data_IF_188877637816
#
_entry.id   IF_188877637816
#
_cell.length_a   1.000
_cell.length_b   1.000
_cell.length_c   1.000
_cell.angle_alpha   90.00
_cell.angle_beta   90.00
_cell.angle_gamma   90.00
#
_symmetry.space_group_name_H-M   'P 1'
#
loop_
_entity.id
_entity.type
_entity.pdbx_description
1 polymer ?
#
# COMPACT_ATOMS: atom_id res chain seq x y z
N UNK A 1 1.05 -13.30 -17.74
CA UNK A 1 1.16 -14.13 -16.03
C UNK A 1 2.39 -13.40 -15.06
N UNK A 2 1.23 -12.83 -14.52
CA UNK A 2 2.02 -12.09 -13.14
C UNK A 2 2.77 -12.35 -12.23
N UNK A 3 3.72 -12.42 -11.81
CA UNK A 3 3.89 -13.52 -10.83
C UNK A 3 2.78 -12.74 -9.07
N UNK A 4 2.37 -13.78 -8.65
CA UNK A 4 1.53 -13.56 -7.18
C UNK A 4 1.90 -12.49 -6.53
N UNK A 5 1.77 -11.72 -6.10
CA UNK A 5 1.78 -11.00 -4.64
C UNK A 5 1.31 -11.85 -3.48
N UNK A 6 2.12 -11.79 -2.30
CA UNK A 6 2.05 -12.58 -0.80
C UNK A 6 2.30 -11.66 -0.05
N UNK A 7 0.91 -11.72 0.78
CA UNK A 7 1.41 -10.75 1.99
C UNK A 7 2.49 -11.81 3.18
N UNK A 8 3.46 -10.86 3.38
CA UNK A 8 4.33 -11.37 4.10
C UNK A 8 4.04 -11.25 5.96
N UNK A 9 3.25 -9.88 6.11
CA UNK A 9 3.72 -9.80 7.80
C UNK A 9 2.45 -8.01 7.44
N UNK A 10 1.30 -7.93 9.06
CA UNK A 10 1.30 -6.44 8.81
C UNK A 10 0.91 -6.25 10.28
N UNK A 11 0.94 -4.79 11.14
CA UNK A 11 0.72 -4.46 12.05
C UNK A 11 -0.84 -4.99 12.96
N UNK A 12 -1.71 -5.21 11.97
CA UNK A 12 -2.72 -5.15 12.44
C UNK A 12 -3.87 -5.85 11.22
N UNK A 13 -5.11 -6.75 11.88
CA UNK A 13 -5.82 -6.88 10.97
C UNK A 13 -7.06 -7.28 11.79
N UNK A 14 -8.37 -6.86 11.39
CA UNK A 14 -9.73 -7.41 11.62
C UNK A 14 -9.84 -8.72 11.39
N UNK A 15 -10.98 -9.39 11.76
CA UNK A 15 -11.56 -10.89 11.77
C UNK A 15 -12.15 -10.70 10.69
N UNK A 16 -12.52 -9.49 10.39
CA UNK A 16 -13.30 -9.81 8.64
C UNK A 16 -12.51 -8.91 7.64
N UNK A 17 -11.84 -7.84 7.93
CA UNK A 17 -11.32 -7.08 6.92
C UNK A 17 -9.44 -7.63 6.53
N UNK A 18 -9.75 -8.88 6.63
CA UNK A 18 -8.02 -9.42 6.44
C UNK A 18 -7.17 -8.60 5.54
N UNK A 19 -5.82 -8.90 5.90
CA UNK A 19 -4.60 -8.09 4.92
C UNK A 19 -4.59 -9.23 3.70
N UNK A 20 -4.75 -10.57 3.55
CA UNK A 20 -4.69 -11.14 2.40
C UNK A 20 -5.95 -10.52 1.08
N UNK A 21 -6.85 -9.55 1.94
CA UNK A 21 -7.91 -8.93 0.99
C UNK A 21 -6.88 -8.44 -0.07
N UNK A 22 -5.73 -7.71 0.24
CA UNK A 22 -5.04 -6.41 -0.72
C UNK A 22 -4.74 -7.24 -1.81
N UNK A 23 -3.96 -8.33 -2.04
CA UNK A 23 -3.87 -9.41 -3.52
C UNK A 23 -4.38 -9.86 -3.94
N UNK A 24 -5.68 -9.52 -3.19
CA UNK A 24 -7.08 -10.81 -3.90
C UNK A 24 -7.77 -9.42 -4.78
N UNK A 25 -8.08 -10.05 -6.25
CA UNK A 25 -8.54 -9.59 -7.49
C UNK A 25 -9.77 -9.66 -7.34
N UNK A 26 -11.06 -9.91 -5.91
CA UNK A 26 -12.04 -10.24 -5.75
C UNK A 26 -12.56 -8.55 -5.40
N UNK A 27 -13.84 -7.92 -6.11
CA UNK A 27 -14.12 -6.73 -6.00
C UNK A 27 -15.22 -6.76 -4.31
N UNK A 28 -14.36 -5.27 -3.35
CA UNK A 28 -15.04 -4.79 -2.86
C UNK A 28 -14.15 -5.88 -0.74
N UNK A 29 -13.44 -6.63 -1.36
CA UNK A 29 -12.49 -6.81 -0.27
C UNK A 29 -11.81 -5.18 0.13
N UNK A 30 -11.43 -5.51 1.50
CA UNK A 30 -10.00 -4.88 1.96
C UNK A 30 -9.38 -4.91 3.29
N UNK A 31 -8.70 -4.70 3.54
CA UNK A 31 -7.81 -4.35 4.59
C UNK A 31 -8.77 -3.02 5.57
N UNK A 32 -8.58 -3.66 6.68
CA UNK A 32 -8.42 -2.68 7.76
C UNK A 32 -7.96 -3.47 9.43
N UNK A 33 -7.33 -2.56 9.99
CA UNK A 33 -6.57 -3.09 11.42
C UNK A 33 -8.06 -3.38 12.00
N UNK A 34 -7.57 -3.85 13.13
CA UNK A 34 -8.53 -4.83 14.19
C UNK A 34 -9.54 -3.53 15.06
N UNK A 35 -8.61 -2.36 15.98
CA UNK A 35 -8.89 -1.08 16.05
C UNK A 35 -8.34 0.32 15.63
N UNK A 36 -9.16 1.43 15.74
CA UNK A 36 -8.26 2.32 15.00
C UNK A 36 -6.74 2.37 15.89
N UNK A 37 -5.96 3.20 14.49
CA UNK A 37 -4.57 3.40 15.13
C UNK A 37 -4.09 4.78 14.41
N UNK A 38 -3.06 5.00 15.25
CA UNK A 38 -2.20 6.32 14.61
C UNK A 38 -1.50 5.96 13.04
N UNK A 39 -0.94 4.63 13.47
CA UNK A 39 0.29 4.19 11.91
C UNK A 39 -0.43 2.21 11.77
N UNK A 40 -0.48 2.15 10.77
CA UNK A 40 -0.85 0.99 9.92
C UNK A 40 0.09 0.46 9.10
N UNK A 41 0.91 -0.35 8.78
CA UNK A 41 1.67 -0.92 8.02
C UNK A 41 1.23 -2.32 7.91
N UNK A 42 1.78 -2.84 6.33
CA UNK A 42 1.54 -4.09 5.77
C UNK A 42 3.14 -4.33 4.68
N UNK A 43 3.62 -5.43 4.43
CA UNK A 43 4.75 -5.79 3.67
C UNK A 43 4.20 -7.26 2.63
N UNK A 44 4.07 -6.24 1.36
CA UNK A 44 4.37 -7.69 0.25
C UNK A 44 5.19 -7.68 -0.35
N UNK A 45 5.54 -8.76 -0.64
CA UNK A 45 6.38 -9.93 -1.20
C UNK A 45 6.23 -10.21 -2.77
N UNK A 46 7.02 -10.55 -3.46
CA UNK A 46 6.69 -10.80 -5.07
C UNK A 46 8.03 -11.64 -5.57
N UNK A 47 7.86 -13.34 -5.79
CA UNK A 47 8.53 -14.07 -6.16
C UNK A 47 8.24 -14.45 -7.52
N UNK A 48 8.90 -13.97 -8.29
CA UNK A 48 10.86 -13.18 -7.84
C UNK A 48 10.42 -12.58 -8.01
N UNK A 49 11.24 -11.42 -6.99
CA UNK A 49 11.60 -9.98 -6.78
C UNK A 49 11.10 -9.09 -8.44
N UNK A 50 10.57 -8.11 -7.92
CA UNK A 50 10.16 -7.19 -9.32
C UNK A 50 10.39 -5.90 -9.32
N UNK A 51 10.84 -4.83 -10.35
CA UNK A 51 10.48 -3.60 -10.26
C UNK A 51 8.77 -3.28 -10.44
N UNK A 52 9.23 -1.91 -10.06
CA UNK A 52 7.93 -1.55 -9.76
C UNK A 52 7.67 -0.36 -10.56
N UNK A 53 6.92 -0.50 -11.93
CA UNK A 53 6.35 1.17 -12.82
C UNK A 53 5.30 1.58 -12.43
N UNK A 54 3.95 1.44 -11.44
CA UNK A 54 2.81 1.69 -11.01
C UNK A 54 2.33 0.57 -9.77
N UNK A 55 1.72 1.90 -8.98
CA UNK A 55 0.97 1.36 -7.87
C UNK A 55 -0.44 1.96 -8.03
N UNK A 56 -1.63 1.26 -7.44
CA UNK A 56 -2.73 1.53 -7.65
C UNK A 56 -3.26 1.25 -6.22
N UNK A 57 -3.73 2.06 -5.80
CA UNK A 57 -4.08 2.41 -4.05
C UNK A 57 -5.42 2.70 -4.17
N UNK A 58 -5.96 1.64 -3.35
CA UNK A 58 -8.06 2.05 -3.34
C UNK A 58 -7.80 2.39 -1.68
N UNK A 59 -8.04 3.57 -1.16
CA UNK A 59 -8.02 3.87 0.41
C UNK A 59 -9.11 3.11 0.94
N UNK A 60 -9.08 2.67 2.33
CA UNK A 60 -10.32 2.29 2.98
C UNK A 60 -10.35 2.87 4.26
N UNK A 61 -10.05 4.60 4.08
CA UNK A 61 -10.25 5.60 5.06
C UNK A 61 -8.77 5.80 6.51
N UNK A 62 -7.57 5.54 5.55
CA UNK A 62 -5.97 6.18 5.75
C UNK A 62 -5.75 7.81 5.31
N UNK A 63 -5.33 8.21 6.51
CA UNK A 63 -4.98 10.06 5.65
C UNK A 63 -3.90 10.43 5.08
N UNK A 64 -2.92 9.66 5.04
CA UNK A 64 -1.82 9.64 4.62
C UNK A 64 -1.34 8.48 4.40
N UNK A 65 -0.41 8.21 2.86
CA UNK A 65 0.42 6.93 2.95
C UNK A 65 1.87 7.10 2.27
N UNK A 66 2.54 6.49 2.99
CA UNK A 66 4.17 6.26 2.38
C UNK A 66 4.40 4.95 1.51
N UNK A 67 5.36 4.43 1.15
CA UNK A 67 6.01 3.77 0.33
C UNK A 67 7.63 3.22 0.21
N UNK A 68 7.67 2.30 0.71
CA UNK A 68 8.97 1.89 0.37
C UNK A 68 8.89 0.58 -0.10
N UNK A 69 10.18 0.37 -0.92
CA UNK A 69 11.01 -0.79 -1.28
C UNK A 69 11.80 -1.30 -0.48
N UNK A 70 11.58 -2.72 -0.73
CA UNK A 70 12.47 -3.51 0.41
C UNK A 70 13.27 -4.29 -0.47
N UNK A 71 14.78 -4.22 -0.76
CA UNK A 71 15.36 -5.18 -2.07
C UNK A 71 15.68 -6.55 -1.52
N UNK A 72 15.34 -7.23 -2.33
CA UNK A 72 15.90 -8.95 -2.10
C UNK A 72 17.20 -9.20 -1.12
N UNK A 73 18.44 -8.47 -1.08
CA UNK A 73 19.15 -8.52 -0.41
C UNK A 73 19.05 -8.21 0.99
N UNK A 74 18.41 -7.72 1.38
CA UNK A 74 18.06 -7.83 2.81
C UNK A 74 18.76 -6.08 3.24
N UNK A 75 18.72 -5.34 2.34
CA UNK A 75 19.45 -3.49 2.75
C UNK A 75 18.51 -2.96 3.54
N UNK A 76 18.39 -1.78 3.48
CA UNK A 76 17.66 -0.80 4.44
C UNK A 76 16.51 -0.22 3.32
N UNK A 77 15.10 -0.29 3.66
CA UNK A 77 14.02 0.09 2.97
C UNK A 77 13.86 1.34 2.18
N UNK A 78 13.92 1.46 1.08
CA UNK A 78 13.97 3.07 0.51
C UNK A 78 12.71 3.38 0.04
N UNK A 79 12.68 4.79 0.33
CA UNK A 79 11.15 5.04 -0.57
C UNK A 79 11.00 5.22 -1.57
N UNK A 80 10.16 4.49 -1.92
CA UNK A 80 9.45 4.19 -2.97
C UNK A 80 8.14 5.46 -3.12
N UNK A 81 7.58 5.93 -2.66
CA UNK A 81 6.68 7.19 -2.20
C UNK A 81 6.71 7.78 -1.47
N UNK A 82 6.69 8.89 -1.69
CA UNK A 82 6.91 10.21 -0.35
C UNK A 82 5.26 10.04 0.10
N UNK A 83 5.52 10.48 1.88
CA UNK A 83 3.87 10.57 2.35
C UNK A 83 3.43 11.27 1.38
N UNK A 84 2.31 10.87 0.64
CA UNK A 84 1.04 11.26 0.27
C UNK A 84 -0.58 11.58 0.76
N UNK A 85 -1.05 12.45 0.87
CA UNK A 85 -2.25 13.23 1.64
C UNK A 85 -3.40 12.45 0.23
N UNK A 86 -3.86 11.57 1.08
CA UNK A 86 -5.33 11.06 0.46
C UNK A 86 -6.87 11.29 0.72
N UNK A 87 -6.99 11.87 2.19
CA UNK A 87 -7.77 12.53 2.54
C UNK A 87 -7.63 13.78 3.45
N UNK A 88 -8.44 14.34 3.26
CA UNK A 88 -8.16 15.75 3.73
C UNK A 88 -8.92 15.79 5.17
N UNK A 89 -8.89 17.06 6.21
CA UNK A 89 -9.12 17.37 7.29
C UNK A 89 -10.71 17.36 7.78
N UNK A 90 -11.60 17.73 6.03
CA UNK A 90 -13.07 17.63 5.87
C UNK A 90 -13.31 16.31 5.57
N UNK A 91 -12.76 15.63 5.28
CA UNK A 91 -13.08 14.35 4.72
C UNK A 91 -12.74 13.37 5.86
N UNK A 92 -11.91 13.20 6.91
CA UNK A 92 -12.17 12.94 8.10
C UNK A 92 -12.69 13.04 9.36
N UNK A 93 -12.95 14.12 9.49
CA UNK A 93 -14.45 14.81 10.17
C UNK A 93 -15.84 14.37 9.68
N UNK A 94 -16.19 14.47 8.55
CA UNK A 94 -17.67 13.98 7.60
C UNK A 94 -17.57 12.51 7.14
N UNK A 95 -16.21 12.07 7.31
CA UNK A 95 -16.11 11.24 7.20
C UNK A 95 -16.88 10.48 5.27
N UNK A 96 -16.13 11.16 4.67
CA UNK A 96 -16.57 11.38 3.28
C UNK A 96 -15.28 10.78 2.68
N UNK A 97 -15.32 10.28 1.62
CA UNK A 97 -14.41 10.13 0.28
C UNK A 97 -13.29 8.81 0.76
N UNK A 98 -13.72 8.13 1.73
CA UNK A 98 -12.40 7.05 2.55
C UNK A 98 -12.30 6.22 1.01
N UNK A 99 -12.95 5.88 0.37
CA UNK A 99 -12.59 4.65 -1.07
C UNK A 99 -12.04 5.43 -2.33
N UNK A 100 -11.28 7.16 -2.11
CA UNK A 100 -10.82 7.28 -3.59
C UNK A 100 -9.64 6.56 -3.62
N UNK A 101 -9.37 6.23 -5.04
CA UNK A 101 -8.55 5.14 -6.01
C UNK A 101 -7.32 6.49 -6.28
N UNK A 102 -6.07 5.96 -6.29
CA UNK A 102 -4.65 7.07 -6.34
C UNK A 102 -4.00 6.33 -7.70
N UNK A 103 -3.22 6.57 -8.64
CA UNK A 103 -2.92 6.20 -8.66
C UNK A 103 -1.25 6.85 -9.58
N UNK A 104 -0.27 6.02 -9.06
CA UNK A 104 1.37 6.38 -9.05
C UNK A 104 2.18 5.65 -9.88
N UNK A 105 3.16 6.45 -10.54
CA UNK A 105 3.96 5.90 -11.98
C UNK A 105 4.88 6.24 -11.47
N UNK A 106 5.82 5.97 -12.20
CA UNK A 106 7.18 6.51 -12.86
C UNK A 106 7.12 7.09 -14.16
N UNK A 107 8.13 8.76 -14.32
CA UNK A 107 9.08 9.16 -13.39
C UNK A 107 8.26 10.23 -12.45
N UNK A 108 6.84 9.97 -12.23
CA UNK A 108 6.01 11.32 -11.87
C UNK A 108 5.87 11.71 -10.33
N UNK A 109 5.77 10.25 -9.84
CA UNK A 109 5.41 10.33 -8.28
C UNK A 109 7.01 9.13 -7.62
N UNK A 110 6.50 8.02 -8.43
CA UNK A 110 7.10 7.16 -7.98
C UNK A 110 9.06 7.36 -8.17
N UNK A 111 9.92 7.36 -7.10
CA UNK A 111 11.18 6.92 -7.12
C UNK A 111 11.75 6.12 -7.73
N UNK A 112 11.99 6.60 -8.71
CA UNK A 112 12.87 5.65 -10.33
C UNK A 112 14.06 4.28 -9.60
N UNK A 113 15.00 5.34 -9.07
CA UNK A 113 16.05 4.27 -7.93
C UNK A 113 15.36 3.18 -7.40
N UNK A 114 14.35 3.29 -6.37
CA UNK A 114 14.02 2.45 -5.58
C UNK A 114 12.55 1.71 -6.46
N UNK A 115 12.35 1.80 -7.43
CA UNK A 115 11.33 1.03 -8.70
C UNK A 115 11.87 0.32 -9.18
N UNK A 116 13.32 0.85 -9.88
CA UNK A 116 14.15 -0.15 -10.84
C UNK A 116 14.95 -1.73 -9.69
N UNK A 117 14.95 -1.36 -8.40
CA UNK A 117 15.81 -2.84 -7.94
C UNK A 117 14.49 -3.66 -8.11
N UNK A 118 14.94 -4.95 -8.04
CA UNK A 118 14.46 -6.21 -7.91
C UNK A 118 14.93 -6.69 -6.53
#
# INVERSE_FOLDING_TARGET
>A
MGGEWKVQSCSSESPVHKVDNVVREELYRIWQTEEPSEEAWLVLETDPPKAIERVEIVNAGASLIELYGLPEDGSEEELLLSTQQVMTLKDLTNKTNRTRSFTYTIPQKLSPIAAEKR
#
